data_IF_241021987115
#
_entry.id   IF_241021987115
#
_cell.length_a   1.000
_cell.length_b   1.000
_cell.length_c   1.000
_cell.angle_alpha   90.00
_cell.angle_beta   90.00
_cell.angle_gamma   90.00
#
_symmetry.space_group_name_H-M   'P 1'
#
loop_
_entity.id
_entity.type
_entity.pdbx_description
1 polymer ?
#
# COMPACT_ATOMS: atom_id res chain seq x y z
N UNK A 1 25.66 16.32 -13.27
CA UNK A 1 25.18 15.90 -11.98
C UNK A 1 25.44 16.85 -10.36
N UNK A 2 26.10 18.24 -10.93
CA UNK A 2 26.15 19.58 -10.03
C UNK A 2 24.06 19.69 -9.87
N UNK A 3 23.06 20.22 -10.83
CA UNK A 3 22.23 20.86 -11.21
C UNK A 3 21.43 19.58 -10.17
N UNK A 4 21.62 18.04 -10.01
CA UNK A 4 20.65 17.43 -9.13
C UNK A 4 21.06 17.79 -7.44
N UNK A 5 22.32 17.97 -7.29
CA UNK A 5 22.31 18.06 -6.01
C UNK A 5 22.28 19.41 -5.51
N UNK A 6 22.07 20.63 -6.11
CA UNK A 6 21.95 21.93 -5.87
C UNK A 6 20.24 21.90 -5.73
N UNK A 7 19.41 21.08 -6.43
CA UNK A 7 18.21 20.71 -6.26
C UNK A 7 17.73 20.06 -4.80
N UNK A 8 18.67 19.15 -4.62
CA UNK A 8 18.41 18.02 -3.04
C UNK A 8 19.06 18.68 -2.06
N UNK A 9 20.02 19.84 -2.28
CA UNK A 9 20.36 20.21 -0.95
C UNK A 9 19.33 21.59 -1.04
N UNK A 10 18.99 21.90 -1.20
CA UNK A 10 17.30 23.22 -1.77
C UNK A 10 16.34 22.78 -1.46
N UNK A 11 15.64 21.58 -1.84
CA UNK A 11 14.76 20.57 -1.01
C UNK A 11 14.99 20.26 0.71
N UNK A 12 16.43 19.88 1.10
CA UNK A 12 16.79 19.63 2.31
C UNK A 12 16.80 21.13 3.02
N UNK A 13 17.10 22.10 2.66
CA UNK A 13 17.05 23.66 3.48
C UNK A 13 15.56 23.82 3.19
N UNK A 14 14.29 23.65 2.35
CA UNK A 14 13.35 24.06 2.22
C UNK A 14 12.64 23.07 3.47
N UNK A 15 12.61 22.00 3.84
CA UNK A 15 12.17 21.08 4.58
C UNK A 15 12.48 20.89 6.08
N UNK A 16 14.49 21.63 6.20
CA UNK A 16 14.55 22.11 7.36
C UNK A 16 13.73 23.56 7.77
N UNK A 17 13.25 24.34 7.13
CA UNK A 17 13.16 25.88 7.46
C UNK A 17 11.27 25.61 7.35
N UNK A 18 10.17 24.94 7.22
CA UNK A 18 9.13 24.48 7.40
C UNK A 18 8.59 24.05 7.96
N UNK A 19 9.39 23.56 8.66
CA UNK A 19 9.04 22.78 10.23
C UNK A 19 8.74 23.69 11.73
N UNK A 20 7.40 23.94 11.72
CA UNK A 20 7.60 24.64 12.74
C UNK A 20 7.82 23.73 13.89
N UNK A 21 8.56 24.77 14.67
CA UNK A 21 9.78 23.85 15.99
C UNK A 21 8.42 23.24 17.13
N UNK A 22 8.98 22.21 17.41
CA UNK A 22 7.79 21.29 18.21
C UNK A 22 7.26 21.76 19.48
N UNK A 23 8.33 23.10 19.80
CA UNK A 23 7.58 23.35 20.87
C UNK A 23 5.97 24.82 20.55
N UNK A 24 6.12 24.88 19.70
CA UNK A 24 5.02 25.73 18.98
C UNK A 24 3.31 25.11 18.69
N UNK A 25 3.85 24.13 18.41
CA UNK A 25 2.78 22.64 18.60
C UNK A 25 2.07 22.24 19.47
N UNK A 26 2.46 22.61 20.50
CA UNK A 26 2.43 22.40 21.79
C UNK A 26 1.94 22.84 23.11
N UNK A 27 1.70 24.36 22.47
CA UNK A 27 1.09 25.47 23.68
C UNK A 27 -0.28 24.77 24.02
N UNK A 28 -0.31 24.89 25.60
CA UNK A 28 -2.05 24.49 26.15
C UNK A 28 -1.73 25.44 27.27
N UNK A 29 -3.06 25.48 27.22
CA UNK A 29 -3.52 26.24 28.62
C UNK A 29 -4.56 26.12 29.28
N UNK A 30 -4.96 26.51 30.29
CA UNK A 30 -5.80 25.93 31.44
C UNK A 30 -6.67 26.91 31.20
N UNK A 31 -8.00 26.09 30.85
CA UNK A 31 -9.38 26.68 31.14
C UNK A 31 -9.70 27.02 32.76
N UNK A 32 -10.12 28.80 33.01
CA UNK A 32 -10.26 28.98 34.60
C UNK A 32 -11.88 28.88 34.83
N UNK A 33 -12.50 28.07 33.87
CA UNK A 33 -14.31 27.70 34.68
C UNK A 33 -14.20 25.72 34.59
N UNK A 34 -13.29 25.28 33.74
CA UNK A 34 -13.40 23.85 34.04
C UNK A 34 -12.19 23.57 34.98
N UNK A 35 -11.30 24.16 34.77
CA UNK A 35 -9.68 23.89 35.71
C UNK A 35 -8.92 22.55 34.64
N UNK A 36 -9.27 22.25 33.25
CA UNK A 36 -8.73 21.02 32.69
C UNK A 36 -7.71 22.10 31.60
N UNK A 37 -6.63 21.36 31.30
CA UNK A 37 -6.10 22.07 30.32
C UNK A 37 -6.30 21.92 28.84
N UNK A 38 -6.40 22.28 27.75
CA UNK A 38 -6.68 22.98 26.52
C UNK A 38 -5.90 23.07 25.72
N UNK A 39 -6.12 22.46 23.88
CA UNK A 39 -4.40 22.85 23.40
C UNK A 39 -5.14 24.41 22.44
N UNK A 40 -3.96 25.13 22.48
CA UNK A 40 -3.75 26.52 21.92
C UNK A 40 -4.71 26.32 20.36
N UNK A 41 -4.29 25.31 19.86
CA UNK A 41 -4.27 24.82 18.42
C UNK A 41 -6.04 25.11 18.23
N UNK A 42 -6.17 23.82 18.36
CA UNK A 42 -7.52 23.37 18.32
C UNK A 42 -8.44 23.80 18.97
N UNK A 43 -8.22 24.56 20.50
CA UNK A 43 -9.31 24.83 21.55
C UNK A 43 -10.32 23.58 22.03
N UNK A 44 -9.43 22.43 21.51
CA UNK A 44 -10.15 21.09 22.33
C UNK A 44 -9.34 20.44 23.95
N UNK A 45 -10.23 20.05 24.56
CA UNK A 45 -9.66 19.39 25.87
C UNK A 45 -8.52 18.67 25.98
N UNK A 46 -6.99 18.89 26.05
CA UNK A 46 -6.30 17.78 26.39
C UNK A 46 -6.20 16.85 27.56
N UNK A 47 -7.20 17.01 28.65
CA UNK A 47 -7.27 16.25 29.82
C UNK A 47 -8.71 16.16 29.99
N UNK A 48 -9.35 15.26 31.01
CA UNK A 48 -10.63 14.81 31.24
C UNK A 48 -10.52 14.21 32.34
N UNK A 49 -11.84 14.44 33.08
CA UNK A 49 -11.48 13.87 34.37
C UNK A 49 -12.05 12.52 34.22
N UNK A 50 -11.75 11.58 34.95
CA UNK A 50 -12.33 9.80 35.09
C UNK A 50 -12.17 9.51 36.16
N UNK A 51 -13.35 8.77 37.09
CA UNK A 51 -13.63 8.09 37.91
C UNK A 51 -13.03 6.61 37.51
N UNK A 52 -11.89 6.42 38.54
CA UNK A 52 -10.87 5.68 39.05
C UNK A 52 -11.30 4.99 40.09
N UNK A 53 -11.80 4.01 40.67
CA UNK A 53 -12.29 3.25 41.99
C UNK A 53 -12.39 4.28 42.97
N UNK A 54 -13.28 5.31 42.27
CA UNK A 54 -14.08 6.54 43.28
C UNK A 54 -13.18 7.48 43.53
N UNK A 55 -11.72 7.43 43.40
CA UNK A 55 -11.50 8.64 43.23
C UNK A 55 -11.18 9.90 41.54
N UNK A 56 -11.50 10.63 41.40
CA UNK A 56 -11.42 11.28 40.41
C UNK A 56 -10.07 11.76 39.92
N UNK A 57 -9.42 11.18 39.11
CA UNK A 57 -8.28 11.60 38.70
C UNK A 57 -8.38 12.43 37.08
N UNK A 58 -7.35 13.40 36.29
CA UNK A 58 -7.26 14.09 35.61
C UNK A 58 -6.33 13.45 34.57
N UNK A 59 -6.77 13.01 33.27
CA UNK A 59 -5.87 11.72 32.57
C UNK A 59 -5.99 12.73 31.48
N UNK A 60 -4.40 12.47 30.85
CA UNK A 60 -4.63 13.38 29.48
C UNK A 60 -5.15 12.45 28.49
N UNK A 61 -5.82 13.29 27.87
CA UNK A 61 -6.33 13.20 26.30
C UNK A 61 -5.49 13.61 25.18
N UNK A 62 -5.90 13.00 23.75
CA UNK A 62 -5.54 13.84 22.82
C UNK A 62 -6.50 15.09 22.11
N UNK A 63 -5.97 15.97 21.85
CA UNK A 63 -6.83 16.74 20.87
C UNK A 63 -6.61 16.44 19.52
N UNK A 64 -7.89 16.88 18.96
CA UNK A 64 -8.81 17.00 18.06
C UNK A 64 -7.41 16.72 16.73
N UNK A 65 -6.91 18.00 16.76
CA UNK A 65 -5.65 18.35 15.96
C UNK A 65 -4.50 17.16 16.11
N UNK A 66 -4.27 16.82 17.54
CA UNK A 66 -3.43 14.94 16.95
C UNK A 66 -4.29 14.11 16.84
N UNK A 67 -5.37 13.99 17.41
CA UNK A 67 -6.03 12.56 16.60
C UNK A 67 -6.09 12.51 15.00
N UNK A 68 -6.59 13.87 14.38
CA UNK A 68 -6.34 13.82 12.95
C UNK A 68 -4.82 13.67 12.17
N UNK A 69 -4.15 14.32 13.21
CA UNK A 69 -2.43 13.62 12.69
C UNK A 69 -1.99 12.20 12.82
N UNK A 70 -2.38 11.67 13.81
CA UNK A 70 -2.37 10.08 14.18
C UNK A 70 -3.02 9.57 13.36
N UNK A 71 -4.05 9.69 12.75
CA UNK A 71 -4.74 8.99 12.01
C UNK A 71 -4.25 9.62 10.52
N UNK A 72 -3.98 10.60 10.06
CA UNK A 72 -3.13 10.75 8.40
C UNK A 72 -2.11 10.14 8.64
N UNK A 73 -0.95 9.71 9.85
CA UNK A 73 0.40 9.15 9.91
C UNK A 73 0.03 7.91 9.90
N UNK A 74 -1.07 7.00 10.26
CA UNK A 74 -1.57 5.74 10.55
C UNK A 74 -2.04 5.26 8.73
N UNK A 75 -2.78 5.97 8.25
CA UNK A 75 -3.74 6.12 7.08
C UNK A 75 -2.12 5.86 5.63
N UNK A 76 -1.08 7.15 5.61
CA UNK A 76 -0.08 6.54 4.91
C UNK A 76 0.72 5.37 5.42
N UNK A 77 1.08 4.89 6.54
CA UNK A 77 1.97 3.97 7.35
C UNK A 77 1.09 2.77 6.45
N UNK A 78 -0.46 2.83 6.32
CA UNK A 78 -1.27 1.63 6.20
C UNK A 78 -0.62 1.31 4.59
N UNK A 79 -0.95 2.25 4.00
CA UNK A 79 -0.92 2.69 2.38
C UNK A 79 0.71 2.20 2.01
N UNK A 80 1.56 2.76 2.80
CA UNK A 80 3.30 2.22 2.75
C UNK A 80 3.47 1.14 2.71
N UNK A 81 2.73 0.21 3.97
CA UNK A 81 3.09 -0.93 3.87
C UNK A 81 2.36 -1.73 3.03
N UNK A 82 1.14 -1.49 2.43
CA UNK A 82 0.30 -2.17 1.28
C UNK A 82 1.00 -1.87 -0.04
N UNK A 83 2.29 -0.97 -0.44
CA UNK A 83 2.41 -1.07 -1.36
C UNK A 83 4.34 -1.77 -1.25
N UNK A 84 4.78 -1.90 -0.31
CA UNK A 84 5.87 -2.66 0.12
C UNK A 84 4.83 -4.33 -0.26
N UNK A 85 3.62 -4.56 0.47
CA UNK A 85 3.64 -5.99 0.26
C UNK A 85 3.49 -6.24 -1.32
N UNK A 86 3.16 -4.81 -1.89
CA UNK A 86 3.04 -5.33 -3.44
C UNK A 86 4.21 -5.49 -4.12
N UNK A 87 4.95 -4.50 -4.09
CA UNK A 87 6.32 -4.54 -4.08
C UNK A 87 7.21 -6.04 -4.12
N UNK A 88 7.03 -6.67 -3.27
CA UNK A 88 7.31 -8.19 -2.98
C UNK A 88 6.67 -8.91 -3.49
N UNK A 89 5.33 -9.01 -3.81
CA UNK A 89 4.65 -9.93 -4.26
C UNK A 89 4.85 -9.50 -6.14
N UNK A 90 5.33 -8.58 -6.39
CA UNK A 90 5.69 -8.70 -7.72
C UNK A 90 7.07 -8.97 -8.19
N UNK A 91 7.99 -8.74 -7.11
CA UNK A 91 9.55 -9.71 -7.16
C UNK A 91 9.54 -10.77 -6.98
N UNK A 92 8.41 -11.53 -6.53
CA UNK A 92 8.25 -13.02 -6.19
C UNK A 92 7.69 -13.29 -7.44
N UNK A 93 6.73 -12.88 -8.12
CA UNK A 93 5.68 -13.26 -9.45
C UNK A 93 6.54 -13.34 -10.52
N UNK A 94 7.46 -12.30 -10.85
CA UNK A 94 8.07 -12.11 -12.27
C UNK A 94 9.46 -12.39 -12.19
N UNK A 95 9.90 -13.30 -12.74
CA UNK A 95 11.75 -13.31 -13.18
C UNK A 95 11.98 -12.19 -14.40
N UNK A 96 11.37 -12.30 -15.08
CA UNK A 96 11.49 -11.05 -16.10
C UNK A 96 11.16 -9.69 -15.55
N UNK A 97 11.67 -8.74 -15.69
CA UNK A 97 11.63 -6.79 -15.19
C UNK A 97 10.25 -6.59 -16.36
N UNK A 98 10.49 -7.21 -17.73
CA UNK A 98 9.47 -6.51 -18.61
C UNK A 98 7.81 -7.02 -18.32
N UNK A 99 7.81 -7.90 -17.82
CA UNK A 99 6.85 -8.71 -17.30
C UNK A 99 5.70 -7.51 -16.55
N UNK A 100 6.28 -6.82 -15.79
CA UNK A 100 5.72 -5.41 -14.49
C UNK A 100 4.94 -4.67 -15.31
N UNK A 101 5.27 -4.31 -16.44
CA UNK A 101 5.01 -3.02 -17.49
C UNK A 101 4.09 -3.33 -18.15
N UNK A 102 3.51 -4.92 -18.30
CA UNK A 102 2.33 -5.35 -19.10
C UNK A 102 0.71 -5.33 -17.97
N UNK A 103 0.48 -4.32 -18.08
CA UNK A 103 -1.14 -3.92 -17.72
C UNK A 103 -2.38 -3.47 -18.67
N UNK A 104 -2.88 -3.93 -17.83
CA UNK A 104 -4.31 -3.64 -18.94
C UNK A 104 -4.55 -1.76 -19.57
N UNK A 105 -3.35 -0.88 -18.93
CA UNK A 105 -3.50 0.47 -19.07
C UNK A 105 -2.49 0.49 -20.06
N UNK A 106 -1.61 -0.21 -20.40
CA UNK A 106 -0.71 -0.27 -21.52
C UNK A 106 -1.13 -1.40 -22.65
N UNK A 107 -1.93 -2.25 -22.22
CA UNK A 107 -2.98 -2.75 -23.66
C UNK A 107 -3.26 -2.07 -24.90
N UNK A 108 -3.38 -2.66 -26.08
CA UNK A 108 -4.70 -2.03 -26.75
C UNK A 108 -6.28 -2.42 -26.60
N UNK A 109 -6.72 -1.30 -26.52
CA UNK A 109 -8.17 -1.43 -25.55
C UNK A 109 -9.53 -1.80 -26.25
N UNK A 110 -9.07 -2.66 -27.38
CA UNK A 110 -9.84 -3.23 -28.22
C UNK A 110 -9.68 -4.53 -28.94
N UNK A 111 -10.23 -5.55 -27.67
CA UNK A 111 -10.07 -7.09 -27.29
C UNK A 111 -11.04 -7.51 -26.58
N UNK A 112 -11.68 -8.16 -26.93
CA UNK A 112 -12.75 -9.26 -26.16
C UNK A 112 -12.51 -9.69 -25.18
N UNK A 113 -11.18 -10.36 -25.52
CA UNK A 113 -9.85 -10.90 -24.57
C UNK A 113 -10.10 -10.25 -23.09
N UNK A 114 -9.67 -8.71 -23.43
CA UNK A 114 -9.39 -7.70 -22.69
C UNK A 114 -10.49 -7.45 -21.22
N UNK A 115 -12.06 -7.41 -21.94
CA UNK A 115 -13.00 -7.82 -21.20
C UNK A 115 -13.16 -9.16 -19.95
N UNK A 116 -12.97 -10.45 -20.84
CA UNK A 116 -12.81 -11.55 -20.43
C UNK A 116 -11.78 -11.62 -19.33
N UNK A 117 -10.36 -10.86 -19.40
CA UNK A 117 -9.41 -11.08 -18.48
C UNK A 117 -9.89 -9.91 -17.31
N UNK A 118 -10.76 -8.85 -17.54
CA UNK A 118 -10.47 -8.38 -16.39
C UNK A 118 -11.98 -8.68 -15.59
N UNK A 119 -12.54 -9.06 -16.22
CA UNK A 119 -13.71 -10.01 -15.26
C UNK A 119 -13.46 -11.34 -14.81
N UNK A 120 -12.60 -11.90 -14.90
CA UNK A 120 -11.76 -12.93 -14.96
C UNK A 120 -10.96 -12.40 -13.14
N UNK A 121 -10.25 -11.29 -13.16
CA UNK A 121 -9.58 -10.81 -12.19
C UNK A 121 -10.30 -10.20 -11.20
N UNK A 122 -11.70 -9.58 -11.78
CA UNK A 122 -12.79 -8.74 -10.90
C UNK A 122 -13.64 -9.36 -9.63
N UNK A 123 -13.87 -11.11 -10.46
CA UNK A 123 -14.57 -12.05 -9.55
C UNK A 123 -13.46 -13.20 -9.55
N UNK A 124 -12.61 -12.79 -9.21
CA UNK A 124 -11.64 -13.66 -8.70
C UNK A 124 -11.76 -14.67 -7.43
N UNK A 125 -12.25 -14.10 -6.55
CA UNK A 125 -12.62 -14.96 -5.57
C UNK A 125 -13.47 -15.83 -5.70
N UNK A 126 -14.52 -15.68 -6.46
CA UNK A 126 -15.94 -16.88 -6.75
C UNK A 126 -15.28 -17.51 -7.77
N UNK A 127 -14.31 -17.05 -8.87
CA UNK A 127 -13.45 -18.10 -9.71
C UNK A 127 -13.05 -19.09 -9.06
N UNK A 128 -12.05 -18.63 -8.13
CA UNK A 128 -10.96 -19.21 -7.25
C UNK A 128 -11.60 -20.62 -6.26
N UNK A 129 -13.06 -20.24 -5.85
CA UNK A 129 -13.82 -20.87 -4.99
C UNK A 129 -14.12 -22.05 -5.70
N UNK A 130 -14.45 -21.89 -7.11
CA UNK A 130 -15.29 -22.46 -8.07
C UNK A 130 -14.37 -23.32 -8.68
N UNK A 131 -13.08 -23.12 -8.71
CA UNK A 131 -12.16 -24.00 -9.39
C UNK A 131 -11.98 -23.44 -10.97
N UNK A 132 -12.42 -22.38 -11.32
CA UNK A 132 -12.52 -22.00 -12.76
C UNK A 132 -11.09 -21.45 -13.18
N UNK A 133 -10.81 -22.09 -14.53
CA UNK A 133 -9.36 -21.21 -15.01
C UNK A 133 -9.53 -20.52 -16.32
N UNK A 134 -8.93 -20.09 -16.73
CA UNK A 134 -9.14 -19.33 -18.00
C UNK A 134 -7.93 -20.26 -18.65
N UNK A 135 -7.76 -20.38 -20.30
CA UNK A 135 -6.74 -20.72 -20.96
C UNK A 135 -6.98 -19.90 -22.32
N UNK A 136 -5.83 -19.79 -22.66
CA UNK A 136 -5.13 -18.39 -23.63
C UNK A 136 -4.47 -19.28 -24.62
N UNK A 137 -5.56 -19.41 -25.86
CA UNK A 137 -5.11 -19.99 -27.29
C UNK A 137 -4.69 -19.52 -28.30
N UNK A 138 -3.93 -19.69 -29.28
CA UNK A 138 -3.55 -18.94 -30.73
C UNK A 138 -2.28 -19.15 -31.35
N UNK A 139 -1.91 -18.27 -32.07
CA UNK A 139 -0.77 -18.10 -32.58
C UNK A 139 -0.03 -17.25 -31.79
N UNK A 140 1.42 -17.54 -32.43
CA UNK A 140 2.51 -17.14 -31.91
C UNK A 140 2.59 -15.53 -31.91
N UNK A 141 3.08 -14.73 -31.08
CA UNK A 141 2.70 -13.18 -31.27
C UNK A 141 1.24 -12.97 -30.87
N UNK A 142 0.58 -13.00 -30.71
CA UNK A 142 -1.30 -12.52 -30.49
C UNK A 142 -1.28 -12.25 -28.93
N UNK A 143 -0.33 -11.64 -28.06
CA UNK A 143 -0.62 -11.10 -26.78
C UNK A 143 -0.85 -11.82 -26.11
N UNK A 144 -0.42 -13.10 -26.14
CA UNK A 144 -1.57 -14.24 -24.80
C UNK A 144 -0.16 -14.05 -23.19
N UNK A 145 0.82 -14.14 -23.12
CA UNK A 145 1.42 -13.60 -22.64
C UNK A 145 1.29 -12.58 -22.03
N UNK A 146 1.32 -11.08 -22.80
CA UNK A 146 0.89 -10.19 -22.12
C UNK A 146 -0.39 -10.04 -21.23
N UNK A 147 -0.67 -10.61 -21.98
CA UNK A 147 -2.40 -10.58 -21.51
C UNK A 147 -2.64 -11.31 -20.04
N UNK A 148 -1.52 -12.81 -19.92
CA UNK A 148 -1.49 -13.20 -18.74
C UNK A 148 -0.93 -12.65 -17.26
N UNK A 149 0.05 -11.73 -18.43
CA UNK A 149 0.96 -10.64 -17.30
C UNK A 149 0.19 -9.58 -16.78
N UNK A 150 -0.59 -9.32 -17.86
CA UNK A 150 -1.73 -8.21 -17.22
C UNK A 150 -2.97 -8.04 -16.11
N UNK A 151 -3.35 -10.14 -15.97
CA UNK A 151 -3.68 -10.21 -15.22
C UNK A 151 -3.40 -10.63 -13.92
N UNK A 152 -2.07 -10.96 -14.02
CA UNK A 152 -0.74 -11.13 -13.10
C UNK A 152 -0.88 -9.79 -11.94
N UNK A 153 -0.66 -9.12 -12.79
CA UNK A 153 -0.20 -7.81 -12.57
C UNK A 153 -1.75 -7.24 -11.26
N UNK A 154 -2.50 -7.45 -12.13
CA UNK A 154 -4.33 -6.59 -11.49
C UNK A 154 -4.19 -7.76 -10.38
N UNK A 155 -4.16 -8.96 -9.96
CA UNK A 155 -4.25 -9.92 -9.05
C UNK A 155 -3.08 -9.59 -7.91
N UNK A 156 -1.99 -9.03 -8.51
CA UNK A 156 -0.62 -8.43 -7.47
C UNK A 156 -1.02 -7.07 -7.01
N UNK A 157 -1.94 -6.05 -7.41
CA UNK A 157 -2.64 -4.82 -6.84
C UNK A 157 -3.90 -5.15 -5.68
N UNK A 158 -4.18 -6.42 -5.55
CA UNK A 158 -5.55 -7.18 -4.97
C UNK A 158 -4.39 -7.60 -3.83
N UNK A 159 -3.55 -7.10 -3.83
CA UNK A 159 -2.48 -8.20 -2.20
C UNK A 159 -2.46 -9.63 -2.91
N UNK A 160 -3.15 -10.19 -3.83
CA UNK A 160 -3.14 -12.14 -4.16
C UNK A 160 -1.85 -12.17 -4.64
N UNK A 161 -1.16 -13.30 -3.89
CA UNK A 161 -0.04 -13.94 -4.66
C UNK A 161 -0.16 -14.84 -6.09
N UNK A 162 0.54 -14.63 -6.69
CA UNK A 162 0.49 -15.17 -8.20
C UNK A 162 1.93 -15.63 -8.56
N UNK A 163 1.78 -16.81 -9.41
CA UNK A 163 3.64 -17.13 -9.91
C UNK A 163 3.59 -17.11 -11.28
N UNK A 164 4.37 -16.18 -11.95
CA UNK A 164 4.39 -16.32 -13.45
C UNK A 164 5.47 -17.51 -13.58
N UNK A 165 5.45 -18.66 -14.68
CA UNK A 165 6.28 -19.29 -14.77
C UNK A 165 5.96 -20.16 -16.09
N UNK A 166 7.39 -21.17 -16.57
CA UNK A 166 6.55 -21.57 -18.19
C UNK A 166 7.39 -23.18 -17.06
N UNK A 167 6.73 -23.83 -18.42
CA UNK A 167 6.71 -25.57 -18.04
C UNK A 167 8.10 -26.18 -17.86
N UNK A 168 9.15 -25.35 -18.25
CA UNK A 168 10.52 -25.87 -17.77
C UNK A 168 10.95 -25.61 -17.07
N UNK A 169 10.30 -24.00 -16.06
CA UNK A 169 11.01 -24.07 -14.85
C UNK A 169 10.11 -25.23 -13.72
N UNK A 170 8.63 -24.78 -13.93
CA UNK A 170 7.85 -26.02 -13.64
C UNK A 170 8.22 -27.99 -13.45
N UNK A 171 9.34 -28.15 -14.15
CA UNK A 171 9.97 -29.57 -14.66
C UNK A 171 11.29 -29.75 -13.92
N UNK A 172 11.75 -28.39 -14.11
CA UNK A 172 12.93 -28.45 -12.96
C UNK A 172 13.16 -28.25 -11.52
N UNK A 173 11.39 -27.82 -11.05
CA UNK A 173 11.83 -27.55 -9.64
C UNK A 173 11.17 -29.26 -9.84
N UNK A 174 10.26 -30.07 -9.90
CA UNK A 174 10.02 -31.11 -10.05
C UNK A 174 10.55 -32.11 -9.83
N UNK A 175 12.04 -32.16 -10.80
CA UNK A 175 12.63 -32.78 -10.37
C UNK A 175 14.23 -32.97 -9.46
N UNK A 176 14.24 -31.66 -9.31
CA UNK A 176 15.28 -31.57 -7.87
C UNK A 176 14.54 -31.86 -6.36
N UNK A 177 12.85 -31.81 -6.52
CA UNK A 177 12.38 -32.28 -5.59
C UNK A 177 12.64 -33.88 -4.77
N UNK A 178 13.38 -34.35 -5.53
CA UNK A 178 13.95 -35.79 -5.26
C UNK A 178 15.25 -36.12 -4.29
N UNK A 179 15.79 -34.88 -4.45
CA UNK A 179 16.93 -35.11 -3.60
C UNK A 179 17.60 -34.98 -2.36
N UNK A 180 16.33 -35.09 -1.52
CA UNK A 180 16.32 -35.18 -0.45
C UNK A 180 16.27 -36.70 0.04
N UNK A 181 17.42 -37.21 0.30
CA UNK A 181 17.66 -38.74 0.50
C UNK A 181 17.96 -38.87 2.11
#
# INVERSE_FOLDING_TARGET
MELIKEILEQKIKNAETNSPSKDEENRSYIDQETGLKYCAKCKTPIEKEIDFFGEIKKVGILCQCKKERQKLEEEKRKENKRLLKIEHLKKECFSDPILLNWNFKNMDKDSEHEKVAKNYVEKFDEIYENNIGLILTGNVGCGKTYLASAIANALLEKEISVKMTNFSVILNDMTNLRLIK
#
